data_IF_420226138773
#
_entry.id   IF_420226138773
#
_cell.length_a   1.000
_cell.length_b   1.000
_cell.length_c   1.000
_cell.angle_alpha   90.00
_cell.angle_beta   90.00
_cell.angle_gamma   90.00
#
_symmetry.space_group_name_H-M   'P 1'
#
loop_
_entity.id
_entity.type
_entity.pdbx_description
1 polymer ?
#
# COMPACT_ATOMS: atom_id res chain seq x y z
N UNK A 1 19.68 4.87 -31.64
CA UNK A 1 19.86 3.47 -31.77
C UNK A 1 19.59 2.65 -29.99
N UNK A 2 18.12 1.90 -30.17
CA UNK A 2 17.59 1.56 -29.09
C UNK A 2 18.21 0.41 -29.21
N UNK A 3 19.37 0.59 -27.63
CA UNK A 3 20.30 -0.42 -27.63
C UNK A 3 19.77 -1.30 -26.51
N UNK A 4 18.01 -1.45 -26.46
CA UNK A 4 17.86 -2.49 -25.86
C UNK A 4 17.83 -3.68 -25.84
N UNK A 5 19.32 -4.16 -25.48
CA UNK A 5 19.95 -5.95 -26.07
C UNK A 5 18.51 -6.40 -24.70
N UNK A 6 18.42 -7.77 -24.77
CA UNK A 6 17.65 -8.68 -23.94
C UNK A 6 18.56 -8.73 -22.86
N UNK A 7 19.78 -8.26 -22.49
CA UNK A 7 20.12 -7.87 -21.48
C UNK A 7 19.62 -6.77 -20.54
N UNK A 8 19.22 -6.02 -21.21
CA UNK A 8 18.92 -5.05 -20.22
C UNK A 8 17.51 -4.73 -19.92
N UNK A 9 16.09 -5.56 -20.75
CA UNK A 9 15.34 -6.02 -20.28
C UNK A 9 15.24 -7.09 -19.34
N UNK A 10 16.21 -8.22 -19.16
CA UNK A 10 16.50 -9.00 -18.05
C UNK A 10 16.71 -8.35 -16.98
N UNK A 11 17.42 -7.63 -16.59
CA UNK A 11 18.00 -6.81 -15.65
C UNK A 11 16.92 -5.82 -14.89
N UNK A 12 16.00 -5.14 -15.54
CA UNK A 12 15.23 -4.39 -15.68
C UNK A 12 14.20 -5.25 -15.04
N UNK A 13 13.53 -6.71 -15.95
CA UNK A 13 12.61 -7.69 -15.12
C UNK A 13 12.96 -8.55 -13.84
N UNK A 14 14.47 -8.20 -13.34
CA UNK A 14 14.99 -8.45 -12.26
C UNK A 14 14.76 -7.96 -11.03
N UNK A 15 15.04 -6.22 -11.72
CA UNK A 15 15.12 -5.26 -11.00
C UNK A 15 13.28 -5.14 -10.06
N UNK A 16 12.45 -5.08 -11.19
CA UNK A 16 10.92 -5.09 -10.71
C UNK A 16 10.45 -6.08 -10.00
N UNK A 17 10.97 -7.74 -9.98
CA UNK A 17 10.81 -8.41 -9.65
C UNK A 17 11.33 -8.56 -7.82
N UNK A 18 12.17 -7.83 -7.37
CA UNK A 18 12.76 -7.72 -6.41
C UNK A 18 11.93 -6.36 -5.99
N UNK A 19 11.42 -5.78 -6.53
CA UNK A 19 11.13 -4.03 -5.66
C UNK A 19 9.31 -4.23 -5.68
N UNK A 20 8.80 -5.09 -6.89
CA UNK A 20 7.19 -5.05 -6.53
C UNK A 20 6.91 -6.27 -6.34
N UNK A 21 7.85 -7.52 -6.51
CA UNK A 21 7.25 -8.74 -5.90
C UNK A 21 7.13 -9.59 -7.36
N UNK A 22 7.19 -10.90 -6.95
CA UNK A 22 6.98 -11.95 -8.49
C UNK A 22 5.24 -12.20 -8.39
N UNK A 23 4.73 -12.31 -7.19
CA UNK A 23 3.38 -12.29 -7.14
C UNK A 23 2.42 -11.10 -8.05
N UNK A 24 2.98 -10.34 -7.57
CA UNK A 24 2.10 -8.87 -8.12
C UNK A 24 2.65 -8.23 -9.36
N UNK A 25 3.33 -8.46 -9.71
CA UNK A 25 4.15 -8.02 -11.11
C UNK A 25 3.09 -8.58 -12.54
N UNK A 26 2.67 -9.65 -11.65
CA UNK A 26 1.61 -10.43 -13.03
C UNK A 26 -0.09 -9.37 -13.24
N UNK A 27 0.15 -8.89 -12.00
CA UNK A 27 -1.03 -8.33 -11.62
C UNK A 27 -0.88 -6.36 -12.35
N UNK A 28 0.10 -6.18 -12.11
CA UNK A 28 0.27 -4.84 -12.40
C UNK A 28 0.53 -5.03 -14.37
N UNK A 29 1.58 -5.96 -14.99
CA UNK A 29 1.67 -5.85 -16.39
C UNK A 29 0.14 -6.15 -17.03
N UNK A 30 -1.09 -7.00 -16.44
CA UNK A 30 -2.01 -6.75 -17.00
C UNK A 30 -2.97 -5.71 -17.07
N UNK A 31 -2.94 -4.85 -15.84
CA UNK A 31 -3.42 -3.31 -15.30
C UNK A 31 -3.15 -2.53 -16.43
N UNK A 32 -1.67 -2.91 -16.62
CA UNK A 32 -1.26 -1.55 -17.97
C UNK A 32 -1.21 -2.17 -19.12
N UNK A 33 -1.13 -3.12 -19.56
CA UNK A 33 -1.59 -4.44 -21.01
C UNK A 33 -3.16 -3.52 -21.08
N UNK A 34 -3.98 -4.20 -20.32
CA UNK A 34 -5.20 -3.58 -20.84
C UNK A 34 -5.68 -2.14 -20.52
N UNK A 35 -4.75 -1.31 -20.24
CA UNK A 35 -5.09 0.12 -20.61
C UNK A 35 -4.69 0.25 -21.99
N UNK A 36 -3.60 -0.11 -22.14
CA UNK A 36 -2.81 0.54 -23.15
C UNK A 36 -3.38 -0.50 -24.44
N UNK A 37 -4.17 -1.57 -24.35
CA UNK A 37 -4.69 -1.77 -25.73
C UNK A 37 -6.42 -1.29 -25.94
N UNK A 38 -7.08 -0.89 -24.35
CA UNK A 38 -7.67 0.66 -24.66
C UNK A 38 -7.70 1.54 -25.67
N UNK A 39 -6.65 1.98 -24.89
CA UNK A 39 -5.87 3.54 -25.52
C UNK A 39 -6.04 2.97 -27.11
N UNK A 40 -5.27 2.18 -28.00
CA UNK A 40 -4.81 2.01 -28.61
C UNK A 40 -6.02 1.49 -29.95
N UNK A 41 -7.26 0.74 -29.12
CA UNK A 41 -8.46 0.64 -30.02
C UNK A 41 -9.53 2.17 -30.08
N UNK A 42 -9.55 3.14 -28.71
CA UNK A 42 -9.92 4.22 -28.90
C UNK A 42 -9.51 5.27 -30.43
N UNK A 43 -7.68 4.78 -30.20
CA UNK A 43 -6.99 5.81 -31.31
C UNK A 43 -7.29 5.22 -32.53
N UNK A 44 -7.76 3.98 -32.62
CA UNK A 44 -8.07 3.03 -34.08
C UNK A 44 -9.69 3.49 -34.59
N UNK A 45 -10.06 3.42 -33.94
CA UNK A 45 -11.64 3.98 -33.36
C UNK A 45 -11.68 5.33 -34.44
N UNK A 46 -11.20 6.41 -33.47
CA UNK A 46 -11.36 7.94 -33.84
C UNK A 46 -10.18 7.92 -35.32
N UNK A 47 -9.46 7.00 -35.45
CA UNK A 47 -8.91 7.00 -36.63
C UNK A 47 -9.52 6.79 -38.01
N UNK A 48 -10.70 6.04 -37.47
CA UNK A 48 -11.56 5.72 -38.67
C UNK A 48 -12.68 6.40 -39.11
N UNK A 49 -13.34 7.32 -37.76
CA UNK A 49 -14.36 8.71 -37.68
C UNK A 49 -13.79 9.52 -38.57
N UNK A 50 -12.19 10.12 -37.84
CA UNK A 50 -11.86 11.51 -38.71
C UNK A 50 -10.85 10.88 -40.56
N UNK A 51 -10.53 9.72 -40.58
CA UNK A 51 -10.12 9.35 -42.03
C UNK A 51 -11.83 9.54 -42.70
N UNK A 52 -12.66 9.53 -42.55
CA UNK A 52 -13.59 8.81 -43.24
C UNK A 52 -14.84 10.76 -43.66
N UNK A 53 -14.15 11.56 -42.63
CA UNK A 53 -15.29 12.92 -42.70
C UNK A 53 -14.24 14.14 -42.68
N UNK A 54 -13.16 13.92 -42.53
CA UNK A 54 -12.17 15.19 -43.21
C UNK A 54 -11.12 15.33 -44.33
N UNK A 55 -10.47 16.36 -44.77
CA UNK A 55 -10.01 16.92 -45.93
C UNK A 55 -8.55 16.71 -45.76
N UNK A 56 -7.41 15.84 -46.37
CA UNK A 56 -6.17 15.41 -46.70
C UNK A 56 -5.09 16.25 -45.86
N UNK A 57 -5.81 18.03 -46.32
CA UNK A 57 -5.06 19.12 -45.20
C UNK A 57 -4.75 18.96 -43.87
N UNK A 58 -6.30 18.46 -42.79
CA UNK A 58 -5.94 18.46 -41.51
C UNK A 58 -5.70 17.73 -41.14
N UNK A 59 -5.34 16.27 -41.73
CA UNK A 59 -4.88 15.43 -41.44
C UNK A 59 -3.17 15.80 -41.38
N UNK A 60 -2.65 16.28 -42.40
CA UNK A 60 -1.09 16.66 -42.25
C UNK A 60 -1.47 17.42 -41.47
N UNK A 61 -1.67 18.62 -40.98
CA UNK A 61 -1.55 19.41 -39.75
C UNK A 61 -1.50 18.41 -38.67
N UNK A 62 -2.68 18.21 -38.45
CA UNK A 62 -2.60 16.83 -37.13
C UNK A 62 -1.48 15.86 -36.73
N UNK A 63 -1.33 15.17 -37.96
CA UNK A 63 -0.04 14.16 -37.59
C UNK A 63 1.18 15.21 -37.43
N UNK A 64 1.37 16.30 -38.26
CA UNK A 64 2.51 16.92 -37.63
C UNK A 64 2.19 17.65 -36.23
N UNK A 65 1.41 18.55 -36.14
CA UNK A 65 1.14 18.57 -34.40
C UNK A 65 1.96 17.43 -33.08
N UNK A 66 1.20 15.93 -33.86
CA UNK A 66 1.20 14.68 -33.17
C UNK A 66 2.57 14.13 -32.88
N UNK A 67 3.28 14.52 -34.23
CA UNK A 67 5.01 14.22 -34.38
C UNK A 67 5.53 15.14 -33.64
N UNK A 68 5.28 16.22 -33.96
CA UNK A 68 6.14 17.28 -32.83
C UNK A 68 5.96 16.87 -31.60
N UNK A 69 4.99 16.94 -30.46
CA UNK A 69 4.23 16.14 -29.65
C UNK A 69 4.80 15.03 -28.95
N UNK A 70 4.95 14.00 -29.90
CA UNK A 70 5.72 12.68 -29.58
C UNK A 70 7.50 12.92 -29.49
N UNK A 71 8.05 14.44 -30.27
CA UNK A 71 9.17 14.37 -30.17
C UNK A 71 9.57 14.94 -28.78
N UNK A 72 8.71 15.88 -28.24
CA UNK A 72 8.61 16.58 -27.61
C UNK A 72 8.45 15.48 -25.99
N UNK A 73 7.59 14.79 -26.22
CA UNK A 73 7.52 13.73 -25.21
C UNK A 73 8.95 13.10 -25.16
N UNK A 74 9.42 12.34 -26.04
CA UNK A 74 10.75 11.38 -26.22
C UNK A 74 11.78 12.27 -25.44
N UNK A 75 12.05 13.74 -25.75
CA UNK A 75 13.01 14.61 -25.39
C UNK A 75 12.71 14.67 -24.26
N UNK A 76 11.90 15.17 -23.29
CA UNK A 76 11.57 15.41 -21.95
C UNK A 76 11.71 13.87 -21.63
N UNK A 77 11.74 12.76 -21.75
CA UNK A 77 11.84 11.39 -21.42
C UNK A 77 13.22 11.08 -21.32
N UNK A 78 14.00 11.28 -22.67
CA UNK A 78 15.63 11.73 -22.30
C UNK A 78 16.33 12.40 -21.61
N UNK A 79 15.58 13.21 -21.41
CA UNK A 79 16.28 14.19 -20.09
C UNK A 79 15.44 14.07 -19.03
N UNK A 80 14.41 13.63 -18.49
CA UNK A 80 14.46 12.93 -17.04
C UNK A 80 14.83 11.82 -17.13
N UNK A 81 15.12 10.60 -18.26
CA UNK A 81 15.91 9.38 -17.79
C UNK A 81 17.54 9.74 -17.65
N UNK A 82 17.89 10.69 -17.99
CA UNK A 82 19.33 11.15 -17.66
C UNK A 82 19.53 11.68 -16.46
N UNK A 83 18.63 12.76 -15.79
CA UNK A 83 18.79 12.94 -14.39
C UNK A 83 18.44 12.01 -13.73
N UNK A 84 17.36 10.89 -14.16
CA UNK A 84 16.80 10.05 -13.05
C UNK A 84 18.42 8.96 -12.82
N UNK A 85 18.85 8.55 -14.06
CA UNK A 85 20.26 7.91 -14.31
C UNK A 85 21.60 8.57 -12.72
N UNK A 86 21.71 9.93 -13.37
CA UNK A 86 22.63 10.25 -12.38
C UNK A 86 21.92 10.50 -11.04
N UNK A 87 20.77 10.67 -10.20
CA UNK A 87 19.90 11.02 -9.43
C UNK A 87 20.58 9.17 -8.61
N UNK A 88 19.96 8.08 -9.69
CA UNK A 88 20.58 6.96 -9.11
C UNK A 88 21.57 6.61 -8.69
N UNK A 89 22.73 7.00 -10.09
CA UNK A 89 24.19 6.71 -9.76
C UNK A 89 24.63 7.40 -8.18
N UNK A 90 23.85 8.64 -7.69
CA UNK A 90 24.41 8.94 -6.66
C UNK A 90 23.55 8.65 -5.55
N UNK A 91 22.81 8.46 -5.44
CA UNK A 91 21.97 7.34 -4.37
C UNK A 91 22.89 5.55 -4.36
N UNK A 92 22.88 5.09 -5.27
CA UNK A 92 23.59 3.99 -5.05
C UNK A 92 25.46 4.26 -4.96
N UNK A 93 25.36 4.81 -5.09
CA UNK A 93 27.32 5.65 -5.07
C UNK A 93 26.92 5.79 -3.58
N UNK A 94 25.92 6.57 -2.68
CA UNK A 94 26.18 7.11 -0.92
C UNK A 94 25.53 5.46 -0.06
N UNK A 95 24.53 4.47 -1.36
CA UNK A 95 24.53 3.19 -0.54
C UNK A 95 25.65 2.22 -0.64
N UNK A 96 26.61 2.46 -1.52
CA UNK A 96 28.12 1.38 -1.35
C UNK A 96 28.80 1.76 -0.19
N UNK A 97 29.12 2.92 -0.17
CA UNK A 97 30.08 3.81 0.82
C UNK A 97 28.95 3.07 2.20
N UNK A 98 29.21 1.73 2.60
CA UNK A 98 28.81 1.12 3.87
C UNK A 98 29.34 0.78 4.73
N UNK A 99 29.58 2.57 5.47
CA UNK A 99 29.73 2.60 6.89
C UNK A 99 28.35 2.79 7.53
N UNK A 100 28.39 1.52 8.48
CA UNK A 100 27.62 1.00 9.32
C UNK A 100 27.40 2.03 10.21
N UNK A 101 25.74 2.67 10.02
CA UNK A 101 25.56 3.23 11.19
C UNK A 101 25.37 2.55 12.64
N UNK A 102 25.78 2.50 13.57
CA UNK A 102 25.74 1.90 14.90
C UNK A 102 24.85 1.40 15.47
N UNK A 103 24.31 -0.23 15.34
CA UNK A 103 23.66 -1.01 15.64
C UNK A 103 22.07 -0.09 16.59
N UNK A 104 21.48 0.43 15.54
CA UNK A 104 20.44 1.33 16.46
C UNK A 104 19.12 -0.23 16.74
N UNK A 105 19.15 -0.42 17.79
CA UNK A 105 17.93 -1.30 18.51
C UNK A 105 16.83 -1.24 18.40
N UNK A 106 16.46 -1.35 16.78
CA UNK A 106 14.51 -1.11 17.28
C UNK A 106 14.12 -1.81 17.80
N UNK A 107 12.83 -1.50 18.60
CA UNK A 107 12.60 -2.40 19.66
C UNK A 107 11.32 -3.06 18.44
N UNK A 108 11.30 -4.55 18.63
CA UNK A 108 11.24 -5.59 18.23
C UNK A 108 9.44 -5.65 18.17
N UNK A 109 8.48 -5.32 17.04
CA UNK A 109 7.00 -5.31 17.78
C UNK A 109 6.60 -7.16 18.26
N UNK A 110 6.75 -7.33 19.20
CA UNK A 110 5.58 -8.38 19.52
C UNK A 110 4.40 -8.33 19.99
N UNK A 111 3.89 -9.11 18.77
CA UNK A 111 2.26 -8.78 18.46
C UNK A 111 1.78 -9.25 19.74
N UNK A 112 0.23 -8.51 20.39
CA UNK A 112 -0.06 -9.26 21.53
C UNK A 112 -0.93 -10.18 21.02
N UNK A 113 -1.01 -11.28 21.62
CA UNK A 113 -2.05 -12.78 21.34
C UNK A 113 -3.33 -12.24 22.17
N UNK A 114 -4.13 -11.11 22.20
CA UNK A 114 -4.98 -10.57 22.78
C UNK A 114 -6.43 -11.16 21.80
N UNK A 115 -6.85 -12.32 22.20
CA UNK A 115 -8.16 -12.78 22.08
C UNK A 115 -9.52 -11.95 22.00
N UNK A 116 -9.21 -10.81 21.32
CA UNK A 116 -10.48 -9.25 21.52
C UNK A 116 -12.19 -10.08 21.81
N UNK A 117 -12.20 -11.52 20.84
CA UNK A 117 -13.27 -12.02 20.31
C UNK A 117 -13.88 -12.56 21.88
N UNK A 118 -12.86 -13.01 23.25
CA UNK A 118 -12.91 -13.92 24.34
C UNK A 118 -13.51 -12.85 25.48
N UNK A 119 -13.75 -11.44 25.21
CA UNK A 119 -13.96 -10.13 25.75
C UNK A 119 -15.35 -9.69 25.62
N UNK A 120 -15.77 -9.71 24.60
CA UNK A 120 -17.47 -9.57 24.36
C UNK A 120 -18.50 -9.55 24.92
N UNK A 121 -18.22 -10.34 25.87
CA UNK A 121 -19.52 -11.13 26.79
C UNK A 121 -19.99 -10.48 28.29
N UNK A 122 -18.74 -9.62 28.73
CA UNK A 122 -18.77 -9.13 29.94
C UNK A 122 -19.11 -7.66 30.07
N UNK A 123 -20.20 -7.27 30.64
CA UNK A 123 -20.94 -6.28 30.80
C UNK A 123 -20.09 -5.48 32.13
N UNK A 124 -19.83 -4.22 31.45
CA UNK A 124 -18.56 -3.31 32.32
C UNK A 124 -19.38 -2.93 34.01
N UNK A 125 -17.75 -3.13 34.73
CA UNK A 125 -18.53 -3.02 35.73
C UNK A 125 -19.37 -1.68 36.32
N UNK A 126 -19.41 -0.45 35.88
CA UNK A 126 -20.62 0.61 35.81
C UNK A 126 -21.74 0.19 35.37
N UNK A 127 -21.89 -0.49 34.51
CA UNK A 127 -23.35 -1.18 34.11
C UNK A 127 -24.02 -1.83 35.07
N UNK A 128 -22.89 -2.87 35.42
CA UNK A 128 -23.99 -3.56 36.49
C UNK A 128 -23.86 -3.29 38.18
N UNK A 129 -23.16 -1.69 38.40
CA UNK A 129 -23.39 -1.23 39.45
C UNK A 129 -24.63 0.03 39.38
N UNK A 130 -25.14 0.47 38.64
CA UNK A 130 -25.80 1.38 38.37
C UNK A 130 -27.62 0.17 37.87
N UNK A 131 -27.27 -0.94 37.41
CA UNK A 131 -28.37 -1.67 37.42
C UNK A 131 -29.11 -2.64 38.61
N UNK A 132 -28.06 -2.47 39.88
CA UNK A 132 -28.30 -2.88 41.01
C UNK A 132 -28.20 -4.62 40.62
N UNK A 133 -27.86 -5.45 39.74
CA UNK A 133 -27.47 -6.42 39.67
C UNK A 133 -26.52 -7.08 40.75
N UNK A 134 -26.67 -8.08 41.86
CA UNK A 134 -25.80 -8.42 42.78
C UNK A 134 -24.42 -9.32 41.76
N UNK A 135 -23.23 -9.01 42.19
CA UNK A 135 -22.43 -9.42 41.50
C UNK A 135 -21.76 -10.35 42.23
N UNK A 136 -22.06 -10.75 43.83
CA UNK A 136 -21.17 -11.15 44.31
C UNK A 136 -22.15 -12.48 45.01
N UNK A 137 -21.90 -13.52 45.28
CA UNK A 137 -23.14 -14.66 46.09
C UNK A 137 -22.62 -14.44 47.84
N UNK A 138 -23.56 -14.79 48.26
CA UNK A 138 -23.19 -14.31 49.74
C UNK A 138 -23.09 -16.06 50.24
N UNK A 139 -21.84 -16.21 50.64
CA UNK A 139 -21.67 -17.45 50.69
C UNK A 139 -22.67 -17.80 52.19
N UNK A 140 -23.16 -19.20 52.75
CA UNK A 140 -23.81 -19.52 53.56
C UNK A 140 -23.53 -18.65 54.85
N UNK A 141 -22.50 -18.96 55.15
CA UNK A 141 -21.50 -18.53 56.17
C UNK A 141 -21.52 -16.74 56.78
N UNK A 142 -22.12 -15.51 55.35
CA UNK A 142 -22.55 -14.21 55.70
C UNK A 142 -23.29 -14.27 56.09
N UNK A 143 -24.33 -14.90 55.22
CA UNK A 143 -25.80 -14.90 55.88
C UNK A 143 -25.94 -14.96 57.58
N UNK A 144 -25.48 -16.27 57.56
CA UNK A 144 -25.75 -15.93 59.09
C UNK A 144 -25.24 -15.87 59.99
N UNK A 145 -24.24 -14.89 59.98
CA UNK A 145 -23.15 -13.82 60.18
C UNK A 145 -24.06 -12.55 61.16
N UNK A 146 -25.64 -12.41 59.73
CA UNK A 146 -26.04 -11.32 60.50
C UNK A 146 -27.36 -11.52 61.51
N UNK A 147 -27.15 -12.59 61.71
CA UNK A 147 -27.95 -13.16 62.61
C UNK A 147 -27.75 -13.35 64.28
N UNK A 148 -25.55 -13.20 64.08
CA UNK A 148 -25.40 -13.67 65.46
C UNK A 148 -25.43 -12.67 66.21
N UNK A 149 -25.83 -12.93 67.26
CA UNK A 149 -25.36 -11.47 68.30
C UNK A 149 -24.18 -11.38 68.62
N UNK A 150 -23.96 -9.67 68.81
CA UNK A 150 -22.57 -9.18 68.71
C UNK A 150 -22.00 -9.77 70.26
N UNK A 151 -20.68 -9.99 70.66
CA UNK A 151 -20.47 -10.11 71.88
C UNK A 151 -20.19 -8.95 72.21
N UNK A 152 -21.01 -8.53 73.59
CA UNK A 152 -20.74 -7.04 74.21
C UNK A 152 -19.50 -6.48 74.14
N UNK A 153 -19.47 -5.74 73.59
CA UNK A 153 -18.03 -4.76 73.75
C UNK A 153 -17.81 -4.84 75.91
N UNK A 154 -17.07 -5.58 76.35
CA UNK A 154 -16.45 -5.18 77.96
C UNK A 154 -15.98 -3.40 77.95
N UNK A 155 -16.23 -2.77 78.40
CA UNK A 155 -16.06 -1.53 79.05
C UNK A 155 -14.61 -1.48 79.62
#
# INVERSE_FOLDING_TARGET
MIDLGISKIALIGAVALIVIGPEKLPRVARTVGTLLGKAQRYVADVKQEVSRSMELDELKKMKENVEDAARDVEHSLQTSASDFEKSWAETTGSASSGELPGMEVFPEYRHPKKKWRLKQGATPQWYKARSGVRSKAQSGAARVARFRPQPGRKA
#
